data_IF_675064151660
#
_entry.id   IF_675064151660
#
_cell.length_a   1.000
_cell.length_b   1.000
_cell.length_c   1.000
_cell.angle_alpha   90.00
_cell.angle_beta   90.00
_cell.angle_gamma   90.00
#
_symmetry.space_group_name_H-M   'P 1'
#
loop_
_entity.id
_entity.type
_entity.pdbx_description
1 polymer ?
#
# COMPACT_ATOMS: atom_id res chain seq x y z
N UNK A 1 -22.33 -2.06 3.26
CA UNK A 1 -21.31 -3.09 2.51
C UNK A 1 -20.24 -2.23 2.84
N UNK A 2 -18.72 -2.93 3.15
CA UNK A 2 -17.85 -1.92 2.90
C UNK A 2 -17.13 -1.97 1.56
N UNK A 3 -16.71 -0.65 0.97
CA UNK A 3 -16.14 -0.34 0.46
C UNK A 3 -14.23 -0.37 0.00
N UNK A 4 -13.51 -1.07 -0.40
CA UNK A 4 -12.00 -0.93 -0.67
C UNK A 4 -11.97 -0.91 -2.22
N UNK A 5 -10.74 -0.59 -2.35
CA UNK A 5 -10.24 -0.40 -3.81
C UNK A 5 -8.57 0.09 -3.68
N UNK A 6 -7.75 0.57 -5.01
CA UNK A 6 -6.47 0.58 -5.52
C UNK A 6 -6.99 1.86 -5.84
N UNK A 7 -5.74 2.68 -5.20
CA UNK A 7 -5.58 4.52 -5.80
C UNK A 7 -4.26 4.27 -6.47
N UNK A 8 -4.12 4.69 -8.01
CA UNK A 8 -2.88 4.58 -8.77
C UNK A 8 -3.44 5.29 -10.35
N UNK A 9 -2.39 5.61 -11.27
CA UNK A 9 -2.28 5.74 -12.12
C UNK A 9 -1.15 5.62 -13.32
N UNK A 10 -1.08 5.03 -14.32
CA UNK A 10 -2.49 4.26 -14.78
C UNK A 10 -3.02 3.31 -14.29
N UNK A 11 -4.27 3.02 -13.94
CA UNK A 11 -4.67 1.38 -13.65
C UNK A 11 -5.35 1.12 -14.81
N UNK A 12 -4.12 0.81 -15.95
CA UNK A 12 -4.49 -0.11 -16.96
C UNK A 12 -5.02 -1.28 -16.72
N UNK A 13 -4.35 -2.33 -16.53
CA UNK A 13 -4.48 -3.76 -15.57
C UNK A 13 -4.14 -3.67 -14.38
N UNK A 14 -4.72 -4.33 -13.67
CA UNK A 14 -4.89 -4.14 -11.85
C UNK A 14 -5.52 -5.89 -11.76
N UNK A 15 -5.26 -6.58 -11.40
CA UNK A 15 -5.32 -7.71 -10.58
C UNK A 15 -6.45 -7.86 -8.99
N UNK A 16 -5.78 -6.62 -8.74
CA UNK A 16 -6.45 -6.47 -7.29
C UNK A 16 -7.87 -6.64 -6.67
N UNK A 17 -8.93 -6.03 -7.83
CA UNK A 17 -10.37 -6.47 -7.55
C UNK A 17 -10.74 -7.76 -7.69
N UNK A 18 -10.07 -8.32 -8.74
CA UNK A 18 -10.45 -9.47 -8.87
C UNK A 18 -9.66 -10.55 -7.43
N UNK A 19 -8.97 -10.79 -6.93
CA UNK A 19 -8.26 -11.40 -6.08
C UNK A 19 -8.93 -10.85 -4.64
N UNK A 20 -9.33 -9.61 -4.43
CA UNK A 20 -9.99 -9.22 -3.13
C UNK A 20 -11.44 -9.57 -3.25
N UNK A 21 -12.09 -9.80 -4.03
CA UNK A 21 -13.29 -10.34 -5.02
C UNK A 21 -13.13 -12.18 -4.50
N UNK A 22 -12.48 -12.74 -4.71
CA UNK A 22 -12.20 -13.91 -4.35
C UNK A 22 -11.97 -14.18 -2.59
N UNK A 23 -10.89 -13.12 -2.13
CA UNK A 23 -10.81 -13.05 -1.05
C UNK A 23 -12.31 -13.15 0.11
N UNK A 24 -13.51 -12.14 -0.59
CA UNK A 24 -14.19 -11.74 0.66
C UNK A 24 -15.31 -12.84 0.23
N UNK A 25 -15.29 -13.48 -0.83
CA UNK A 25 -15.59 -14.56 -0.56
C UNK A 25 -15.51 -16.24 0.38
N UNK A 26 -14.50 -15.94 0.18
CA UNK A 26 -13.80 -17.11 0.61
C UNK A 26 -13.42 -16.97 2.16
N UNK A 27 -13.42 -15.44 2.41
CA UNK A 27 -13.65 -15.34 3.97
C UNK A 27 -15.02 -14.99 4.71
N UNK A 28 -16.25 -15.11 4.32
CA UNK A 28 -17.56 -14.85 4.45
C UNK A 28 -17.00 -12.81 4.93
N UNK A 29 -16.29 -11.70 4.28
CA UNK A 29 -16.42 -10.38 4.46
C UNK A 29 -17.33 -9.73 3.43
N UNK A 30 -18.53 -9.37 3.85
CA UNK A 30 -19.05 -8.27 2.62
C UNK A 30 -18.42 -6.80 2.67
N UNK A 31 -17.81 -7.20 1.71
CA UNK A 31 -17.08 -6.06 0.53
C UNK A 31 -17.24 -6.09 -0.72
N UNK A 32 -16.50 -4.34 -1.33
CA UNK A 32 -16.68 -4.48 -2.62
C UNK A 32 -15.10 -3.93 -2.75
N UNK A 33 -14.40 -4.08 -4.28
CA UNK A 33 -12.78 -4.06 -4.22
C UNK A 33 -12.94 -3.22 -5.37
N UNK A 34 -12.93 -1.94 -5.85
CA UNK A 34 -12.54 -1.38 -7.31
C UNK A 34 -11.22 -0.05 -7.92
N UNK A 35 -10.94 -0.14 -8.66
CA UNK A 35 -10.26 0.87 -9.25
C UNK A 35 -10.17 2.22 -8.85
N UNK A 36 -9.55 3.15 -8.60
CA UNK A 36 -9.88 4.35 -7.95
C UNK A 36 -8.49 5.16 -9.04
N UNK A 37 -8.90 5.57 -10.09
CA UNK A 37 -7.84 6.13 -10.95
C UNK A 37 -7.99 7.16 -11.17
N UNK A 38 -6.04 8.34 -10.33
CA UNK A 38 -6.53 9.66 -9.94
C UNK A 38 -4.99 9.78 -10.31
N UNK A 39 -4.72 10.72 -11.49
CA UNK A 39 -3.19 10.92 -12.00
C UNK A 39 -2.88 11.85 -10.65
N UNK A 40 -3.18 12.88 -10.21
CA UNK A 40 -3.19 13.98 -9.54
C UNK A 40 -3.71 13.46 -8.42
N UNK A 41 -3.06 13.42 -7.01
CA UNK A 41 -4.25 13.54 -5.81
C UNK A 41 -3.74 14.96 -4.81
N UNK A 42 -4.41 15.80 -4.58
CA UNK A 42 -4.26 16.47 -3.15
C UNK A 42 -5.47 16.45 -1.82
N UNK A 43 -5.31 17.43 -1.24
CA UNK A 43 -6.30 17.24 0.09
C UNK A 43 -7.67 16.70 -0.20
N UNK A 44 -7.94 17.60 -1.32
CA UNK A 44 -9.42 17.65 -1.64
C UNK A 44 -9.94 16.20 -2.24
N UNK A 45 -9.15 15.99 -3.25
CA UNK A 45 -9.15 14.50 -3.81
C UNK A 45 -9.11 13.38 -3.25
N UNK A 46 -8.44 13.17 -1.75
CA UNK A 46 -8.49 12.17 -1.03
C UNK A 46 -9.55 12.42 -0.55
N UNK A 47 -10.00 13.57 0.42
CA UNK A 47 -10.61 13.49 0.96
C UNK A 47 -12.08 12.98 0.77
N UNK A 48 -12.34 13.22 -0.88
CA UNK A 48 -13.97 12.63 -1.29
C UNK A 48 -13.83 11.28 -1.64
N UNK A 49 -12.41 10.69 -1.97
CA UNK A 49 -11.83 9.02 -1.97
C UNK A 49 -12.37 8.37 -0.09
N UNK A 50 -12.02 9.41 1.47
CA UNK A 50 -12.18 8.87 2.24
C UNK A 50 -13.75 8.82 3.04
N UNK A 51 -14.64 9.47 2.06
CA UNK A 51 -16.31 9.69 2.01
C UNK A 51 -16.59 8.47 1.63
N UNK A 52 -16.20 8.04 0.67
CA UNK A 52 -16.34 6.90 0.05
C UNK A 52 -16.21 5.09 0.32
N UNK A 53 -14.66 5.29 0.72
CA UNK A 53 -14.13 4.08 0.84
C UNK A 53 -13.59 3.86 2.48
N UNK A 54 -13.79 2.76 2.88
CA UNK A 54 -13.24 1.86 4.34
C UNK A 54 -11.70 2.30 4.33
N UNK A 55 -11.38 1.64 3.32
CA UNK A 55 -9.73 1.58 3.04
C UNK A 55 -9.06 1.17 1.90
N UNK A 56 -8.06 1.27 1.40
CA UNK A 56 -8.10 1.31 -0.22
C UNK A 56 -5.99 1.19 -0.27
N UNK A 57 -5.90 0.45 -1.23
CA UNK A 57 -4.27 0.00 -1.30
C UNK A 57 -4.09 1.19 -2.67
N UNK A 58 -2.71 1.95 -2.19
CA UNK A 58 -1.96 2.79 -2.90
C UNK A 58 -0.64 1.98 -3.99
N UNK A 59 -0.81 2.58 -5.00
CA UNK A 59 0.27 1.92 -6.19
C UNK A 59 0.94 3.56 -7.18
N UNK A 60 1.65 3.37 -8.10
CA UNK A 60 2.39 3.89 -8.77
C UNK A 60 1.12 5.05 -9.13
N UNK A 61 1.32 6.31 -8.93
CA UNK A 61 2.88 7.74 -8.93
C UNK A 61 2.98 7.76 -7.15
N UNK A 62 1.69 7.20 -6.53
CA UNK A 62 1.43 7.83 -5.40
C UNK A 62 1.80 7.90 -3.77
N UNK A 63 2.44 6.59 -3.53
CA UNK A 63 2.99 5.64 -2.94
C UNK A 63 3.78 6.49 -1.75
N UNK A 64 4.51 7.19 -2.59
CA UNK A 64 5.30 8.42 -1.62
C UNK A 64 4.22 9.60 -1.25
N UNK A 65 4.12 10.14 -2.76
CA UNK A 65 3.23 11.49 -2.46
C UNK A 65 2.13 11.78 -1.46
N UNK A 66 1.23 10.18 -1.16
CA UNK A 66 0.20 10.47 -0.62
C UNK A 66 0.49 10.93 1.12
N UNK A 67 1.53 10.74 1.49
CA UNK A 67 2.60 11.06 3.17
C UNK A 67 2.46 12.61 3.22
N UNK A 68 2.43 13.61 2.45
CA UNK A 68 2.39 14.87 2.06
C UNK A 68 0.98 15.84 1.78
N UNK A 69 -0.29 14.15 1.66
CA UNK A 69 -1.58 15.11 1.28
C UNK A 69 -2.12 15.76 2.71
N UNK A 70 -2.02 15.00 3.67
CA UNK A 70 -2.85 15.05 5.25
C UNK A 70 -1.85 14.88 6.26
N UNK A 71 -1.85 15.87 6.78
CA UNK A 71 -0.51 16.42 7.76
C UNK A 71 -1.36 15.32 9.35
N UNK A 72 -2.79 15.19 8.96
CA UNK A 72 -3.46 14.65 10.38
C UNK A 72 -3.34 13.27 10.20
N UNK A 73 -2.52 12.73 9.14
CA UNK A 73 -2.87 11.13 8.93
C UNK A 73 -1.97 10.87 9.95
N UNK A 74 -2.49 9.03 10.05
CA UNK A 74 -1.70 8.38 11.39
C UNK A 74 -0.25 7.62 10.75
N UNK A 75 1.02 7.63 10.31
CA UNK A 75 1.77 6.90 9.93
C UNK A 75 2.17 5.55 10.74
N UNK A 76 2.26 4.62 10.70
CA UNK A 76 3.01 3.45 10.76
C UNK A 76 4.38 3.68 10.87
N UNK A 77 5.45 2.69 11.89
CA UNK A 77 6.66 3.01 12.07
C UNK A 77 7.17 2.58 10.71
N UNK A 78 6.53 1.58 10.03
CA UNK A 78 7.40 1.21 9.15
C UNK A 78 7.20 2.21 7.47
N UNK A 79 5.72 3.30 7.86
CA UNK A 79 6.04 3.92 6.75
C UNK A 79 6.62 5.35 6.79
N UNK A 80 7.11 5.38 8.26
CA UNK A 80 7.91 6.30 8.79
C UNK A 80 8.99 6.66 8.30
N UNK A 81 9.38 5.07 8.59
CA UNK A 81 10.99 4.88 8.03
C UNK A 81 11.04 4.57 6.96
N UNK A 82 10.39 4.09 5.88
CA UNK A 82 10.71 3.16 4.46
C UNK A 82 9.88 4.93 3.79
N UNK A 83 9.68 5.80 4.08
CA UNK A 83 9.18 7.17 3.47
C UNK A 83 7.74 6.87 2.11
N UNK A 84 7.06 5.40 2.22
CA UNK A 84 5.90 5.51 1.35
C UNK A 84 4.90 4.47 1.75
N UNK A 85 3.99 4.69 1.25
CA UNK A 85 2.61 4.16 1.70
C UNK A 85 2.24 3.05 0.64
N UNK A 86 0.99 2.03 0.97
CA UNK A 86 0.35 1.29 -0.09
C UNK A 86 -0.80 0.91 0.32
N UNK A 87 -0.79 1.52 1.79
CA UNK A 87 -2.44 0.60 1.76
C UNK A 87 -2.91 1.59 3.18
N UNK A 88 -3.93 1.94 3.05
CA UNK A 88 -4.76 2.89 3.83
C UNK A 88 -5.98 2.77 4.15
N UNK A 89 -6.09 2.97 5.51
CA UNK A 89 -7.09 2.53 6.44
C UNK A 89 -8.00 4.01 6.80
N UNK A 90 -9.17 3.75 6.98
CA UNK A 90 -10.36 5.14 7.17
C UNK A 90 -10.79 4.49 8.58
N UNK A 91 -10.05 5.27 10.15
CA UNK A 91 -10.63 5.26 10.93
C UNK A 91 -11.06 6.24 11.91
N UNK A 92 -11.97 6.33 12.50
CA UNK A 92 -12.87 7.64 13.02
C UNK A 92 -12.28 9.16 12.25
N UNK A 93 -12.58 9.06 11.36
CA UNK A 93 -12.68 9.76 9.88
C UNK A 93 -11.14 10.31 10.05
N UNK A 94 -9.65 9.45 10.08
CA UNK A 94 -8.72 9.84 9.91
C UNK A 94 -7.79 8.21 9.42
N UNK A 95 -6.75 9.14 8.55
CA UNK A 95 -5.98 7.93 7.44
C UNK A 95 -5.18 7.36 8.69
N UNK A 96 -4.70 6.22 7.96
CA UNK A 96 -4.19 5.32 9.32
C UNK A 96 -3.02 4.86 7.78
N UNK A 97 -2.19 5.18 7.62
CA UNK A 97 -0.80 5.03 6.58
C UNK A 97 -0.38 3.35 7.20
N UNK A 98 0.24 2.33 6.38
CA UNK A 98 0.76 1.32 6.41
C UNK A 98 1.37 0.90 5.44
N UNK A 99 2.54 0.02 5.33
CA UNK A 99 3.41 -0.36 4.37
C UNK A 99 3.27 -2.22 4.44
N UNK A 100 2.31 -2.29 3.62
CA UNK A 100 2.87 -4.27 3.45
C UNK A 100 3.40 -4.79 2.36
N UNK A 101 3.59 -4.18 1.38
CA UNK A 101 5.16 -4.32 0.97
C UNK A 101 6.34 -5.06 1.59
N UNK A 102 6.42 -4.23 2.65
CA UNK A 102 7.78 -4.28 3.38
C UNK A 102 7.67 -5.50 4.16
N UNK A 103 6.44 -5.90 5.08
CA UNK A 103 5.95 -6.82 5.86
C UNK A 103 5.99 -8.29 4.80
N UNK A 104 4.91 -8.00 3.20
CA UNK A 104 4.62 -9.05 2.72
C UNK A 104 6.27 -9.84 2.05
N UNK A 105 7.01 -9.01 1.60
CA UNK A 105 8.43 -8.99 1.51
C UNK A 105 9.44 -10.02 2.56
N UNK A 106 9.17 -9.35 3.70
CA UNK A 106 9.88 -10.39 4.96
C UNK A 106 9.31 -11.73 4.89
N UNK A 107 8.32 -11.44 4.68
CA UNK A 107 7.17 -13.01 4.69
C UNK A 107 8.11 -13.71 3.55
N UNK A 108 8.03 -13.55 2.60
CA UNK A 108 8.79 -14.58 0.98
C UNK A 108 10.30 -14.55 1.91
N UNK A 109 10.66 -13.68 2.19
CA UNK A 109 12.30 -14.23 2.37
C UNK A 109 12.58 -15.15 3.34
N UNK A 110 11.32 -15.19 4.50
CA UNK A 110 11.53 -16.54 5.52
C UNK A 110 11.08 -17.85 4.97
N UNK A 111 10.25 -17.55 3.70
CA UNK A 111 9.90 -18.59 2.87
C UNK A 111 11.11 -19.63 1.83
N UNK A 112 12.32 -18.49 1.36
CA UNK A 112 13.49 -18.66 1.02
C UNK A 112 14.33 -18.92 1.68
N UNK A 113 14.74 -20.69 2.63
CA UNK A 113 15.53 -21.25 3.19
C UNK A 113 17.21 -20.70 2.46
N UNK A 114 17.72 -19.33 2.67
CA UNK A 114 18.74 -18.91 2.26
C UNK A 114 19.31 -18.19 3.52
N UNK A 115 20.42 -17.83 3.50
CA UNK A 115 21.36 -16.72 4.44
C UNK A 115 21.71 -15.72 3.72
N UNK A 116 20.52 -14.73 3.40
CA UNK A 116 20.96 -13.48 2.86
C UNK A 116 22.49 -12.89 3.92
N UNK A 117 22.87 -12.74 5.08
CA UNK A 117 23.87 -12.26 5.33
C UNK A 117 24.80 -12.69 5.15
N UNK A 118 25.56 -11.24 3.70
CA UNK A 118 27.10 -11.18 3.15
C UNK A 118 26.63 -11.63 1.79
N UNK A 119 25.41 -11.15 1.01
CA UNK A 119 25.23 -11.35 -0.04
C UNK A 119 25.17 -9.85 -0.67
N UNK A 120 25.63 -9.84 -1.34
CA UNK A 120 25.43 -8.37 -2.22
C UNK A 120 24.02 -8.52 -2.84
N UNK A 121 23.60 -6.82 -2.81
CA UNK A 121 21.91 -7.48 -3.55
C UNK A 121 21.93 -5.79 -4.18
N UNK A 122 21.66 -5.98 -5.63
CA UNK A 122 21.46 -4.68 -6.57
C UNK A 122 19.49 -4.69 -6.50
N UNK A 123 19.19 -3.65 -5.95
CA UNK A 123 17.75 -3.19 -6.80
C UNK A 123 17.81 -2.01 -8.06
N UNK A 124 16.80 -2.84 -8.86
CA UNK A 124 16.71 -2.20 -9.99
C UNK A 124 15.55 -0.90 -9.94
N UNK A 125 15.70 0.27 -9.74
CA UNK A 125 14.63 1.00 -9.42
C UNK A 125 14.71 1.88 -7.75
N UNK A 126 13.94 3.04 -7.87
CA UNK A 126 14.07 3.98 -6.78
C UNK A 126 12.77 4.27 -6.20
N UNK A 127 11.05 3.74 -6.66
CA UNK A 127 10.01 4.16 -6.34
C UNK A 127 10.07 3.38 -4.77
N UNK A 128 9.06 4.16 -4.51
CA UNK A 128 8.07 3.49 -2.67
C UNK A 128 8.65 1.62 -3.03
N UNK A 129 8.24 0.88 -3.64
CA UNK A 129 8.49 -0.44 -3.46
C UNK A 129 9.61 -0.77 -3.74
N UNK A 130 10.69 -0.07 -4.18
CA UNK A 130 12.05 -0.67 -4.12
C UNK A 130 12.66 0.03 -2.66
N UNK A 131 12.11 1.10 -2.22
CA UNK A 131 12.40 1.44 -0.51
C UNK A 131 11.96 0.79 0.53
N UNK A 132 10.80 -0.14 0.23
CA UNK A 132 9.97 -1.30 1.25
C UNK A 132 11.02 -2.01 1.14
N UNK A 133 11.78 -2.47 -0.33
CA UNK A 133 12.98 -3.87 -0.33
C UNK A 133 13.99 -3.74 1.04
N UNK A 134 14.50 -2.19 0.49
CA UNK A 134 15.70 -1.61 1.03
C UNK A 134 15.50 -2.12 2.35
N UNK A 135 14.84 -1.12 2.81
CA UNK A 135 14.26 -1.34 4.17
C UNK A 135 14.38 -2.78 4.80
N UNK A 136 13.41 -3.82 4.28
CA UNK A 136 13.24 -5.10 4.83
C UNK A 136 14.90 -5.69 4.39
N UNK A 137 15.89 -5.66 3.50
CA UNK A 137 17.20 -6.11 3.62
C UNK A 137 18.04 -5.63 4.61
N UNK A 138 17.89 -4.40 5.13
CA UNK A 138 18.62 -3.39 6.18
C UNK A 138 18.47 -4.32 7.44
N UNK A 139 17.30 -4.72 7.65
CA UNK A 139 16.59 -5.87 8.61
C UNK A 139 17.39 -6.98 8.85
N UNK A 140 17.58 -7.36 7.61
CA UNK A 140 18.91 -8.75 7.65
C UNK A 140 19.81 -8.97 8.66
#
# INVERSE_FOLDING_TARGET
MNKFGVLGWPLTKTLSPQIHELLFDHTGIKGSYSSIREENINQETILKINQDFHGYNITIPHKEKILAVDDTAILSKSVLEIGACNTVLIKNSRMHLFNTDFSGFMDFLDLIDQNFNKMEVLILGSGGSSKAIAYSLKLL
#
